data_IF_464750293903
#
_entry.id   IF_464750293903
#
_cell.length_a   1.000
_cell.length_b   1.000
_cell.length_c   1.000
_cell.angle_alpha   90.00
_cell.angle_beta   90.00
_cell.angle_gamma   90.00
#
_symmetry.space_group_name_H-M   'P 1'
#
loop_
_entity.id
_entity.type
_entity.pdbx_description
1 polymer ?
#
# COMPACT_ATOMS: atom_id res chain seq x y z
N UNK A 1 -14.52 2.18 15.27
CA UNK A 1 -13.24 1.33 15.05
C UNK A 1 -12.34 1.63 15.47
N UNK A 2 -12.33 3.00 16.43
CA UNK A 2 -11.25 3.30 17.07
C UNK A 2 -9.79 3.54 16.14
N UNK A 3 -9.97 4.22 14.39
CA UNK A 3 -8.81 3.90 13.46
C UNK A 3 -8.40 2.54 13.22
N UNK A 4 -8.81 1.32 13.92
CA UNK A 4 -8.26 0.32 13.19
C UNK A 4 -9.01 -0.22 12.46
N UNK A 5 -8.44 -1.02 11.36
CA UNK A 5 -8.79 -1.79 10.25
C UNK A 5 -9.54 -3.04 10.62
N UNK A 6 -10.63 -3.36 9.72
CA UNK A 6 -11.80 -5.00 9.87
C UNK A 6 -10.63 -5.82 9.82
N UNK A 7 -10.86 -6.63 11.43
CA UNK A 7 -9.86 -7.76 11.68
C UNK A 7 -10.58 -8.91 11.49
N UNK A 8 -11.48 -9.21 12.00
CA UNK A 8 -12.66 -10.57 11.81
C UNK A 8 -13.49 -10.61 10.74
N UNK A 9 -13.55 -11.89 10.25
CA UNK A 9 -14.71 -12.08 8.92
C UNK A 9 -16.10 -11.08 9.58
N UNK A 10 -16.81 -10.99 10.22
CA UNK A 10 -17.74 -10.57 10.93
C UNK A 10 -17.49 -8.77 10.55
N UNK A 11 -16.34 -8.04 10.92
CA UNK A 11 -16.09 -6.85 10.45
C UNK A 11 -15.70 -6.37 8.83
N UNK A 12 -15.62 -7.70 8.32
CA UNK A 12 -14.99 -7.81 6.78
C UNK A 12 -16.41 -7.65 6.46
N UNK A 13 -17.26 -8.10 6.75
CA UNK A 13 -18.48 -8.48 6.10
C UNK A 13 -19.28 -7.37 6.40
N UNK A 14 -19.05 -6.69 7.53
CA UNK A 14 -19.44 -4.98 7.65
C UNK A 14 -19.19 -4.26 6.96
N UNK A 15 -17.87 -4.28 6.78
CA UNK A 15 -16.69 -3.57 5.62
C UNK A 15 -17.84 -3.54 3.99
N UNK A 16 -17.83 -4.86 4.09
CA UNK A 16 -18.79 -4.39 2.10
C UNK A 16 -20.38 -4.41 2.40
N UNK A 17 -20.41 -4.95 3.18
CA UNK A 17 -22.01 -4.28 3.15
C UNK A 17 -22.06 -2.92 3.15
N UNK A 18 -21.42 -2.34 4.17
CA UNK A 18 -21.30 -0.62 4.11
C UNK A 18 -21.41 -0.48 2.66
N UNK A 19 -20.29 -0.95 1.59
CA UNK A 19 -19.72 -0.18 0.27
C UNK A 19 -20.95 -0.94 -0.53
N UNK A 20 -21.53 -2.16 -0.25
CA UNK A 20 -23.22 -2.48 -0.61
C UNK A 20 -24.47 -1.27 -1.09
N UNK A 21 -24.21 -1.08 0.53
CA UNK A 21 -25.49 0.00 0.69
C UNK A 21 -25.16 1.57 0.39
N UNK A 22 -23.90 1.71 -0.11
CA UNK A 22 -23.63 2.84 -0.88
C UNK A 22 -24.47 2.81 -2.08
N UNK A 23 -24.53 1.88 -2.79
CA UNK A 23 -24.79 1.14 -3.93
C UNK A 23 -26.14 2.38 -4.38
N UNK A 24 -26.17 3.14 -5.75
CA UNK A 24 -27.46 3.20 -6.16
C UNK A 24 -28.23 1.99 -7.18
N UNK A 25 -27.64 1.90 -8.00
CA UNK A 25 -27.89 0.95 -9.01
C UNK A 25 -27.30 -0.35 -9.40
N UNK A 26 -27.78 -1.12 -9.78
CA UNK A 26 -27.16 -2.83 -10.01
C UNK A 26 -26.12 -2.66 -11.31
N UNK A 27 -26.18 -1.69 -11.95
CA UNK A 27 -24.98 -1.12 -13.36
C UNK A 27 -24.15 -0.74 -12.61
N UNK A 28 -23.73 -0.46 -11.25
CA UNK A 28 -22.29 0.59 -10.90
C UNK A 28 -21.29 -0.69 -10.45
N UNK A 29 -20.11 -0.36 -11.90
CA UNK A 29 -19.34 -1.49 -12.13
C UNK A 29 -17.71 -1.29 -11.02
N UNK A 30 -17.81 0.51 -10.96
CA UNK A 30 -16.96 1.04 -9.42
C UNK A 30 -17.21 -0.06 -8.02
N UNK A 31 -18.77 0.23 -7.93
CA UNK A 31 -19.17 -0.73 -6.66
C UNK A 31 -18.81 -2.45 -7.00
N UNK A 32 -18.66 -2.96 -7.68
CA UNK A 32 -18.72 -4.14 -7.92
C UNK A 32 -17.07 -4.52 -7.94
N UNK A 33 -16.03 -3.65 -8.70
CA UNK A 33 -14.74 -3.92 -8.59
C UNK A 33 -14.49 -2.92 -6.83
N UNK A 34 -15.02 -2.33 -6.77
CA UNK A 34 -14.57 -2.04 -4.91
C UNK A 34 -14.83 -3.09 -3.92
N UNK A 35 -16.15 -4.17 -3.77
CA UNK A 35 -16.25 -5.02 -3.12
C UNK A 35 -15.34 -6.42 -3.75
N UNK A 36 -14.78 -6.22 -4.99
CA UNK A 36 -13.67 -7.28 -4.93
C UNK A 36 -12.08 -7.45 -4.74
N UNK A 37 -12.21 -5.67 -4.73
CA UNK A 37 -11.00 -5.45 -4.01
C UNK A 37 -10.69 -4.91 -2.49
N UNK A 38 -12.42 -4.95 -1.81
CA UNK A 38 -12.47 -4.34 -0.74
C UNK A 38 -11.41 -5.21 0.73
N UNK A 39 -10.69 -6.14 0.21
CA UNK A 39 -9.32 -7.16 0.99
C UNK A 39 -8.70 -6.23 1.13
N UNK A 40 -7.95 -5.37 -0.14
CA UNK A 40 -7.04 -3.99 0.10
C UNK A 40 -7.31 -3.49 1.42
N UNK A 41 -8.36 -3.02 1.49
CA UNK A 41 -8.82 -1.24 2.37
C UNK A 41 -8.18 -1.73 3.93
N UNK A 42 -8.68 -3.65 4.34
CA UNK A 42 -8.63 -4.01 5.30
C UNK A 42 -7.35 -4.93 5.58
N UNK A 43 -6.20 -4.86 4.38
CA UNK A 43 -4.58 -5.65 4.62
C UNK A 43 -4.09 -4.63 5.02
N UNK A 44 -3.50 -4.70 6.15
CA UNK A 44 -2.00 -3.53 6.60
C UNK A 44 -0.99 -3.56 6.08
N UNK A 45 -0.63 -2.17 5.41
CA UNK A 45 0.54 -2.27 4.82
C UNK A 45 1.96 -2.56 5.78
N UNK A 46 2.48 -3.41 5.47
CA UNK A 46 4.33 -3.63 6.20
C UNK A 46 4.92 -4.21 5.05
N UNK A 47 6.37 -4.03 6.03
CA UNK A 47 7.37 -4.57 5.18
C UNK A 47 6.96 -6.30 5.04
N UNK A 48 7.20 -6.92 3.94
CA UNK A 48 6.87 -8.44 4.10
C UNK A 48 8.48 -9.00 4.80
N UNK A 49 8.04 -10.30 5.41
CA UNK A 49 8.96 -11.22 5.89
C UNK A 49 10.46 -11.34 4.93
N UNK A 50 10.33 -11.51 3.49
CA UNK A 50 11.16 -11.84 2.39
C UNK A 50 12.20 -10.16 2.37
N UNK A 51 11.67 -8.95 2.36
CA UNK A 51 12.24 -7.79 2.52
C UNK A 51 13.31 -7.57 3.86
N UNK A 52 12.12 -8.09 5.12
CA UNK A 52 13.32 -7.89 5.94
C UNK A 52 14.22 -8.89 6.18
N UNK A 53 14.39 -10.26 5.65
CA UNK A 53 15.72 -11.15 5.85
C UNK A 53 16.44 -10.30 5.52
N UNK A 54 16.15 -9.69 3.65
CA UNK A 54 17.39 -8.88 2.71
C UNK A 54 18.20 -7.64 3.32
N UNK A 55 17.19 -7.19 4.58
CA UNK A 55 17.56 -6.07 5.52
C UNK A 55 18.29 -6.50 6.56
N UNK A 56 18.87 -7.52 6.84
CA UNK A 56 18.83 -8.38 8.65
C UNK A 56 20.30 -9.09 7.89
N UNK A 57 20.22 -9.29 6.25
CA UNK A 57 22.00 -9.81 5.82
C UNK A 57 22.89 -8.99 6.39
N UNK A 58 23.87 -9.75 6.37
CA UNK A 58 25.27 -8.76 6.63
C UNK A 58 25.66 -7.87 6.10
N UNK A 59 25.52 -8.60 4.64
CA UNK A 59 26.06 -7.19 3.34
C UNK A 59 25.05 -6.05 3.55
N UNK A 60 24.14 -5.92 4.11
CA UNK A 60 23.39 -4.73 4.26
C UNK A 60 23.48 -3.70 5.46
N UNK A 61 24.10 -4.68 6.57
CA UNK A 61 24.32 -4.18 7.79
C UNK A 61 25.66 -3.50 7.40
N UNK A 62 26.85 -3.96 6.70
CA UNK A 62 28.00 -3.86 6.78
C UNK A 62 28.74 -3.28 5.36
N UNK A 63 28.08 -1.79 5.02
CA UNK A 63 28.45 -1.52 3.71
C UNK A 63 29.98 -1.02 3.53
N UNK A 64 30.57 -1.34 2.61
CA UNK A 64 32.22 -1.50 2.09
C UNK A 64 32.75 -0.64 0.67
N UNK A 65 33.58 -0.37 0.57
CA UNK A 65 34.18 0.75 -0.52
C UNK A 65 33.87 -0.79 -2.10
N UNK A 66 33.78 -2.10 -1.24
CA UNK A 66 33.42 -3.18 -2.70
C UNK A 66 32.05 -3.64 -2.71
N UNK A 67 31.12 -2.82 -1.93
CA UNK A 67 29.65 -3.41 -1.92
C UNK A 67 28.88 -2.95 -3.34
N UNK A 68 28.25 -4.14 -3.26
CA UNK A 68 27.30 -3.98 -4.90
C UNK A 68 26.64 -2.77 -5.07
N UNK A 69 26.12 -2.19 -5.90
CA UNK A 69 25.05 -1.16 -5.75
C UNK A 69 23.31 -1.72 -5.33
N UNK A 70 23.73 -2.99 -5.32
CA UNK A 70 22.24 -3.96 -4.68
C UNK A 70 22.42 -3.79 -3.40
N UNK A 71 23.44 -3.71 -2.65
CA UNK A 71 23.63 -3.51 -1.18
C UNK A 71 23.74 -2.33 -0.87
N UNK A 72 24.00 -1.32 -1.63
CA UNK A 72 24.26 0.19 -1.62
C UNK A 72 22.37 0.83 -1.37
N UNK A 73 21.54 0.49 -2.25
CA UNK A 73 20.56 0.31 -2.50
C UNK A 73 19.57 0.11 -1.35
N UNK A 74 19.68 -1.65 -1.19
CA UNK A 74 19.11 -2.13 -0.15
C UNK A 74 19.30 -1.32 0.65
N UNK A 75 20.32 -0.67 1.67
CA UNK A 75 20.88 -0.14 3.01
C UNK A 75 20.29 1.26 2.84
N UNK A 76 20.08 2.14 2.22
CA UNK A 76 19.37 3.03 1.64
C UNK A 76 17.89 2.86 2.01
N UNK A 77 17.37 2.00 1.34
CA UNK A 77 15.48 2.09 1.50
C UNK A 77 15.64 1.58 3.25
N UNK A 78 16.64 0.26 3.52
CA UNK A 78 16.29 0.18 5.18
C UNK A 78 16.51 1.81 6.48
N UNK A 79 17.38 2.03 5.76
CA UNK A 79 17.47 3.46 6.14
C UNK A 79 16.24 4.55 6.05
N UNK A 80 15.62 4.62 5.03
CA UNK A 80 14.38 5.07 4.77
C UNK A 80 13.39 4.60 5.87
N UNK A 81 13.06 3.24 5.75
CA UNK A 81 12.33 2.14 6.57
C UNK A 81 12.15 2.83 8.03
N UNK A 82 13.15 2.67 8.46
CA UNK A 82 13.92 3.58 9.78
C UNK A 82 13.42 4.84 10.24
N UNK A 83 13.52 5.60 9.71
CA UNK A 83 13.59 7.30 9.60
C UNK A 83 12.64 7.70 8.74
N UNK A 84 12.35 8.08 7.90
CA UNK A 84 11.39 8.97 7.12
C UNK A 84 9.77 8.10 7.29
N UNK A 85 10.54 6.32 6.66
CA UNK A 85 9.04 5.78 6.27
C UNK A 85 8.06 5.48 7.05
N UNK A 86 8.62 5.35 8.61
CA UNK A 86 7.50 5.33 9.27
C UNK A 86 7.36 3.88 10.01
N UNK A 87 8.49 2.68 9.63
CA UNK A 87 8.30 0.96 9.35
C UNK A 87 7.72 0.97 8.21
N UNK A 88 7.51 1.66 6.84
CA UNK A 88 7.33 1.57 5.75
C UNK A 88 8.12 1.92 4.48
N UNK A 89 8.06 0.80 3.29
CA UNK A 89 8.78 0.91 2.39
C UNK A 89 8.52 2.59 1.39
N UNK A 90 9.31 3.03 0.81
CA UNK A 90 8.82 4.47 -0.07
C UNK A 90 7.76 3.81 -0.83
N UNK A 91 6.96 4.99 -1.09
CA UNK A 91 5.55 4.76 -2.10
C UNK A 91 6.00 4.21 -3.36
N UNK A 92 5.22 3.66 -4.08
CA UNK A 92 5.90 3.08 -5.26
C UNK A 92 4.96 4.49 -6.53
N UNK A 93 4.38 4.97 -6.47
CA UNK A 93 3.68 6.33 -6.72
C UNK A 93 2.79 5.65 -8.03
N UNK A 94 2.43 4.22 -8.21
CA UNK A 94 1.55 3.95 -9.55
C UNK A 94 0.07 3.41 -8.62
N UNK A 95 -1.27 3.93 -9.43
CA UNK A 95 -1.99 3.52 -8.66
C UNK A 95 -2.73 2.57 -10.22
N UNK A 96 -3.24 1.53 -9.85
CA UNK A 96 -3.84 0.39 -10.67
C UNK A 96 -5.02 1.30 -11.41
N UNK A 97 -5.27 0.54 -12.63
CA UNK A 97 -6.44 1.18 -13.69
C UNK A 97 -7.63 0.58 -12.48
N UNK A 98 -8.86 1.99 -12.63
CA UNK A 98 -10.13 1.64 -12.07
C UNK A 98 -11.18 2.13 -12.74
N UNK A 99 -12.75 1.58 -12.11
CA UNK A 99 -13.56 2.64 -12.80
C UNK A 99 -14.01 3.87 -12.00
N UNK A 100 -13.88 4.93 -12.70
CA UNK A 100 -13.83 6.05 -12.36
C UNK A 100 -14.18 7.16 -13.16
N UNK A 101 -14.80 8.23 -13.23
CA UNK A 101 -14.41 9.51 -14.40
C UNK A 101 -12.59 9.73 -14.48
N UNK A 102 -12.61 10.25 -15.32
CA UNK A 102 -11.14 10.90 -15.80
C UNK A 102 -10.22 11.89 -14.89
N UNK A 103 -11.48 12.71 -14.86
CA UNK A 103 -10.75 13.44 -14.05
C UNK A 103 -10.45 12.97 -12.10
N UNK A 104 -11.30 12.50 -11.47
CA UNK A 104 -11.18 11.64 -10.28
C UNK A 104 -9.91 10.78 -10.50
N UNK A 105 -9.80 10.24 -11.35
CA UNK A 105 -8.94 8.96 -11.55
C UNK A 105 -7.39 10.00 -12.13
N UNK A 106 -7.35 11.11 -12.38
CA UNK A 106 -5.87 11.32 -12.50
C UNK A 106 -5.53 12.32 -11.62
N UNK A 107 -7.04 12.84 -10.81
CA UNK A 107 -6.35 13.70 -9.21
C UNK A 107 -5.45 12.96 -8.37
N UNK A 108 -6.16 11.38 -8.18
CA UNK A 108 -5.74 10.13 -7.85
C UNK A 108 -4.80 10.21 -7.84
N UNK A 109 -4.21 9.63 -9.14
CA UNK A 109 -3.07 9.44 -9.82
C UNK A 109 -2.01 10.23 -9.32
N UNK A 110 -2.54 11.77 -9.42
CA UNK A 110 -1.51 12.72 -8.64
C UNK A 110 -0.97 12.97 -8.03
N UNK A 111 -1.95 12.64 -6.68
CA UNK A 111 -1.88 12.53 -5.22
C UNK A 111 -0.61 11.35 -5.21
N UNK A 112 -0.40 10.31 -5.64
CA UNK A 112 0.21 9.07 -5.29
C UNK A 112 1.51 9.67 -5.82
N UNK A 113 1.80 10.02 -7.25
CA UNK A 113 2.42 10.50 -8.29
C UNK A 113 3.80 11.78 -7.45
N UNK A 114 3.09 12.77 -6.78
CA UNK A 114 3.65 13.40 -6.20
C UNK A 114 4.67 13.60 -5.04
N UNK A 115 3.81 12.55 -4.24
CA UNK A 115 4.31 12.01 -2.72
C UNK A 115 4.23 13.39 -1.84
N UNK A 116 3.95 14.72 -2.05
CA UNK A 116 3.43 15.65 -1.60
C UNK A 116 2.83 15.84 -0.40
N UNK A 117 2.92 15.79 0.66
CA UNK A 117 2.10 15.86 2.17
C UNK A 117 2.92 16.78 3.09
#
# INVERSE_FOLDING_TARGET
HDGKLPSTSAEKKQFKQLIENGRRNADEENFNEALANAWRAFTPTKVTSQVQEIFNDPECESITANSSSFWIITRAIRDFVTNEGQGLLPLAGAVPDMKADTSTYVTLQTVYATDDF
#
